data_IF_593899371177
#
_entry.id   IF_593899371177
#
_cell.length_a   1.000
_cell.length_b   1.000
_cell.length_c   1.000
_cell.angle_alpha   90.00
_cell.angle_beta   90.00
_cell.angle_gamma   90.00
#
_symmetry.space_group_name_H-M   'P 1'
#
loop_
_entity.id
_entity.type
_entity.pdbx_description
1 polymer ?
#
# COMPACT_ATOMS: atom_id res chain seq x y z
N UNK A 1 0.06 28.33 59.51
CA UNK A 1 0.83 28.46 58.64
C UNK A 1 -0.74 28.92 57.28
N UNK A 2 -0.06 30.50 56.89
CA UNK A 2 -1.72 31.07 56.32
C UNK A 2 -2.30 30.59 54.96
N UNK A 3 -4.13 30.81 55.31
CA UNK A 3 -4.73 30.42 54.57
C UNK A 3 -4.59 31.62 53.41
N UNK A 4 -5.29 31.21 51.79
CA UNK A 4 -5.43 32.44 50.83
C UNK A 4 -5.98 31.21 49.84
N UNK A 5 -7.45 31.08 49.89
CA UNK A 5 -8.43 31.83 49.50
C UNK A 5 -8.77 32.65 48.24
N UNK A 6 -9.08 32.11 47.38
CA UNK A 6 -9.78 32.65 45.90
C UNK A 6 -9.33 33.41 44.96
N UNK A 7 -9.54 32.93 44.12
CA UNK A 7 -10.24 33.39 42.84
C UNK A 7 -10.49 33.12 41.83
N UNK A 8 -11.98 32.96 41.39
CA UNK A 8 -12.52 32.73 40.09
C UNK A 8 -12.92 34.09 39.09
N UNK A 9 -12.08 33.67 37.95
CA UNK A 9 -12.58 34.23 36.77
C UNK A 9 -13.11 33.50 35.58
N UNK A 10 -14.07 33.46 35.05
CA UNK A 10 -14.31 32.92 33.86
C UNK A 10 -14.26 33.98 32.88
N UNK A 11 -14.19 34.20 31.54
CA UNK A 11 -14.87 34.35 30.53
C UNK A 11 -14.39 34.00 29.35
N UNK A 12 -15.51 33.48 28.77
CA UNK A 12 -15.78 33.15 27.26
C UNK A 12 -15.34 34.16 26.16
N UNK A 13 -14.76 34.35 25.24
CA UNK A 13 -14.72 35.15 24.12
C UNK A 13 -14.63 34.35 22.28
N UNK A 14 -15.56 34.13 21.86
CA UNK A 14 -15.60 33.61 21.17
C UNK A 14 -15.56 34.24 19.73
N UNK A 15 -14.31 34.95 18.65
CA UNK A 15 -14.42 34.94 17.79
C UNK A 15 -13.47 34.13 16.59
N UNK A 16 -14.13 34.18 15.92
CA UNK A 16 -13.94 33.54 14.07
C UNK A 16 -13.41 34.41 13.50
N UNK A 17 -13.51 33.36 12.36
CA UNK A 17 -12.51 33.57 10.92
C UNK A 17 -11.13 34.48 11.05
N UNK A 18 -10.45 34.09 9.99
CA UNK A 18 -10.22 32.97 8.92
C UNK A 18 -8.97 33.64 8.28
N UNK A 19 -7.99 32.31 7.67
CA UNK A 19 -7.39 32.90 6.57
C UNK A 19 -7.40 31.37 6.17
N UNK A 20 -7.49 31.18 5.09
CA UNK A 20 -7.61 30.11 3.86
C UNK A 20 -6.05 29.86 3.76
N UNK A 21 -5.28 29.32 4.17
CA UNK A 21 -4.08 29.31 3.79
C UNK A 21 -4.13 27.97 2.71
N UNK A 22 -4.48 28.22 1.20
CA UNK A 22 -4.40 27.25 0.34
C UNK A 22 -2.91 26.56 0.01
N UNK A 23 -3.26 25.24 1.31
CA UNK A 23 -2.36 24.21 1.24
C UNK A 23 -2.58 23.50 -0.16
N UNK A 24 -2.44 24.38 -1.53
CA UNK A 24 -2.18 23.37 -2.50
C UNK A 24 -1.04 22.69 -2.36
N UNK A 25 -1.01 21.62 -1.71
CA UNK A 25 -0.14 20.15 -2.00
C UNK A 25 0.33 20.31 -3.63
N UNK A 26 1.49 20.45 -3.71
CA UNK A 26 2.14 20.53 -4.99
C UNK A 26 1.87 19.05 -5.00
N UNK A 27 0.95 18.45 -6.30
CA UNK A 27 1.32 16.76 -6.26
C UNK A 27 2.37 16.80 -7.02
N UNK A 28 2.84 15.16 -6.33
CA UNK A 28 4.21 15.13 -6.63
C UNK A 28 4.36 14.97 -7.66
N UNK A 29 5.18 15.95 -8.92
CA UNK A 29 5.47 15.13 -10.30
C UNK A 29 5.57 13.94 -10.40
N UNK A 30 5.19 13.48 -11.03
CA UNK A 30 5.44 11.77 -11.51
C UNK A 30 6.57 12.16 -12.09
N UNK A 31 7.94 11.81 -11.34
CA UNK A 31 9.10 11.59 -12.25
C UNK A 31 9.04 9.99 -13.09
N UNK A 32 9.21 10.36 -14.17
CA UNK A 32 9.34 9.20 -14.96
C UNK A 32 10.12 8.43 -13.84
N UNK A 33 9.75 7.01 -13.86
CA UNK A 33 10.58 6.41 -13.08
C UNK A 33 12.10 5.88 -13.69
N UNK A 34 13.25 6.15 -13.47
CA UNK A 34 14.87 6.23 -13.63
C UNK A 34 14.94 4.53 -13.93
N UNK A 35 15.65 4.44 -15.63
CA UNK A 35 15.74 3.17 -15.64
C UNK A 35 16.83 2.39 -14.80
N UNK A 36 15.71 1.51 -13.70
CA UNK A 36 16.93 1.20 -12.30
C UNK A 36 15.84 1.37 -11.56
N UNK A 37 14.83 1.91 -11.69
CA UNK A 37 13.91 2.09 -10.53
C UNK A 37 12.69 0.42 -9.84
N UNK A 38 12.29 0.32 -8.60
CA UNK A 38 11.23 -0.62 -9.03
C UNK A 38 10.09 -0.31 -9.16
N UNK A 39 9.09 -0.96 -9.53
CA UNK A 39 8.24 -0.66 -10.37
C UNK A 39 6.60 -1.73 -9.93
N UNK A 40 5.80 -1.01 -9.26
CA UNK A 40 4.55 -2.31 -9.84
C UNK A 40 4.21 -2.47 -11.14
N UNK A 41 3.57 -3.90 -11.21
CA UNK A 41 3.50 -4.11 -13.09
C UNK A 41 2.43 -5.09 -12.73
N UNK A 42 1.79 -5.16 -11.32
CA UNK A 42 0.39 -5.97 -11.32
C UNK A 42 -0.24 -5.45 -10.14
N UNK A 43 -1.48 -5.33 -10.39
CA UNK A 43 -2.69 -5.78 -9.14
C UNK A 43 -3.29 -6.64 -8.91
N UNK A 44 -3.49 -7.45 -7.99
CA UNK A 44 -4.45 -8.72 -7.68
C UNK A 44 -5.23 -8.30 -6.99
N UNK A 45 -6.66 -8.56 -6.97
CA UNK A 45 -7.74 -8.84 -6.17
C UNK A 45 -8.80 -9.46 -5.79
N UNK A 46 -9.26 -10.02 -4.57
CA UNK A 46 -9.95 -11.46 -4.70
C UNK A 46 -10.82 -11.34 -3.40
N UNK A 47 -11.90 -11.14 -3.47
CA UNK A 47 -13.25 -11.50 -2.55
C UNK A 47 -12.61 -12.79 -1.36
N UNK A 48 -12.29 -12.39 0.22
CA UNK A 48 -11.88 -12.91 1.29
C UNK A 48 -11.04 -13.93 0.97
N UNK A 49 -10.13 -13.58 0.40
CA UNK A 49 -8.97 -14.55 0.35
C UNK A 49 -8.15 -14.54 1.09
N UNK A 50 -8.13 -13.63 2.34
CA UNK A 50 -7.15 -14.02 3.15
C UNK A 50 -5.30 -13.09 2.87
N UNK A 51 -4.40 -13.91 3.41
CA UNK A 51 -3.54 -13.81 3.34
C UNK A 51 -2.97 -12.64 4.64
N UNK A 52 -1.59 -11.77 4.60
CA UNK A 52 -0.54 -11.04 5.72
C UNK A 52 -0.50 -10.10 5.30
N UNK A 53 -1.48 -9.12 5.57
CA UNK A 53 -1.26 -7.68 5.14
C UNK A 53 0.26 -7.22 5.49
N UNK A 54 1.32 -6.61 4.63
CA UNK A 54 2.68 -5.81 4.77
C UNK A 54 2.89 -4.97 3.75
N UNK A 55 3.51 -3.82 4.37
CA UNK A 55 4.34 -3.28 3.73
C UNK A 55 5.52 -3.09 2.90
N UNK A 56 5.87 -4.40 3.04
CA UNK A 56 7.58 -4.58 2.56
C UNK A 56 7.16 -5.66 1.82
N UNK A 57 7.79 -5.55 0.73
CA UNK A 57 7.78 -6.61 -0.59
C UNK A 57 8.71 -8.20 -0.26
N UNK A 58 8.10 -9.16 -0.54
CA UNK A 58 8.63 -10.46 -0.44
C UNK A 58 9.49 -10.91 -1.59
N UNK A 59 10.54 -10.79 -1.49
CA UNK A 59 11.15 -11.19 -3.19
C UNK A 59 10.59 -12.85 -3.05
N UNK A 60 11.14 -12.86 -4.64
CA UNK A 60 10.19 -14.14 -5.38
C UNK A 60 11.14 -14.59 -6.19
N UNK A 61 12.55 -14.68 -5.59
CA UNK A 61 13.44 -15.00 -6.75
C UNK A 61 13.71 -16.58 -7.17
N UNK A 62 12.82 -17.35 -6.42
CA UNK A 62 12.70 -18.78 -6.88
C UNK A 62 11.44 -19.37 -6.91
N UNK A 63 10.87 -20.71 -6.83
CA UNK A 63 9.59 -20.97 -7.23
C UNK A 63 9.34 -21.89 -5.72
N UNK A 64 10.36 -21.76 -4.44
CA UNK A 64 9.93 -22.28 -3.37
C UNK A 64 9.40 -20.80 -2.43
N UNK A 65 10.36 -19.61 -2.66
CA UNK A 65 9.65 -18.14 -2.28
C UNK A 65 8.27 -18.03 -2.87
N UNK A 66 7.87 -18.15 -4.21
CA UNK A 66 6.41 -18.02 -4.92
C UNK A 66 5.45 -19.03 -4.11
N UNK A 67 5.97 -20.25 -3.95
CA UNK A 67 5.24 -21.45 -2.98
C UNK A 67 4.90 -20.64 -1.65
N UNK A 68 5.89 -20.57 -1.14
CA UNK A 68 5.65 -19.95 0.28
C UNK A 68 4.72 -18.69 0.41
N UNK A 69 5.20 -17.84 -0.02
CA UNK A 69 4.10 -17.26 -0.64
C UNK A 69 2.80 -17.02 -0.91
N UNK A 70 2.56 -18.03 -1.87
CA UNK A 70 1.25 -18.30 -2.10
C UNK A 70 -0.15 -19.23 -0.90
N UNK A 71 0.80 -19.89 0.05
CA UNK A 71 0.51 -20.86 1.08
C UNK A 71 -0.64 -19.78 2.04
N UNK A 72 -0.55 -18.26 2.22
CA UNK A 72 -0.95 -17.68 2.93
C UNK A 72 -2.38 -17.17 2.63
N UNK A 73 -2.73 -17.62 1.22
CA UNK A 73 -4.09 -17.36 0.88
C UNK A 73 -5.01 -18.69 1.03
N UNK A 74 -6.09 -18.28 1.74
CA UNK A 74 -7.52 -19.22 2.06
C UNK A 74 -8.05 -19.79 0.36
N UNK A 75 -8.17 -18.68 -0.34
CA UNK A 75 -8.64 -18.85 -1.89
C UNK A 75 -7.54 -19.99 -2.79
N UNK A 76 -8.04 -20.90 -3.21
CA UNK A 76 -6.79 -21.82 -4.16
C UNK A 76 -7.39 -21.23 -5.84
N UNK A 77 -8.98 -20.45 -5.84
CA UNK A 77 -8.37 -19.22 -7.27
C UNK A 77 -7.56 -18.35 -7.09
N UNK A 78 -7.74 -17.22 -5.97
CA UNK A 78 -7.29 -16.48 -5.85
C UNK A 78 -5.21 -16.85 -5.42
N UNK A 79 -5.21 -18.01 -5.42
CA UNK A 79 -3.69 -18.42 -5.23
C UNK A 79 -2.93 -18.60 -6.96
N UNK A 80 -4.12 -18.85 -7.15
CA UNK A 80 -3.74 -19.44 -8.72
C UNK A 80 -4.25 -17.85 -9.63
N UNK A 81 -4.47 -17.27 -9.49
CA UNK A 81 -4.48 -15.73 -10.28
C UNK A 81 -3.41 -14.95 -9.67
N UNK A 82 -2.69 -14.78 -8.63
CA UNK A 82 -1.32 -14.28 -8.56
C UNK A 82 -0.56 -14.84 -9.10
N UNK A 83 -0.41 -16.25 -9.12
CA UNK A 83 0.76 -17.34 -9.79
C UNK A 83 0.38 -16.64 -11.51
N UNK A 84 -0.48 -16.69 -12.03
CA UNK A 84 -1.05 -16.26 -13.38
C UNK A 84 -0.34 -15.04 -14.05
N UNK A 85 -0.44 -13.75 -13.03
CA UNK A 85 0.00 -12.68 -12.94
C UNK A 85 1.49 -12.39 -12.67
N UNK A 86 2.13 -13.72 -11.85
CA UNK A 86 3.81 -13.80 -12.07
C UNK A 86 4.21 -14.19 -13.14
N UNK A 87 3.52 -14.84 -13.91
CA UNK A 87 3.94 -15.82 -14.86
C UNK A 87 3.82 -14.84 -16.27
N UNK A 88 2.79 -13.94 -15.95
CA UNK A 88 2.55 -13.19 -17.17
C UNK A 88 3.45 -12.16 -17.65
N UNK A 89 3.91 -11.43 -16.32
CA UNK A 89 5.44 -10.33 -16.15
C UNK A 89 6.71 -11.21 -15.63
N UNK A 90 7.55 -11.98 -16.66
CA UNK A 90 8.41 -12.09 -16.46
C UNK A 90 9.74 -11.05 -16.23
N UNK A 91 10.75 -10.82 -15.05
CA UNK A 91 11.25 -9.78 -14.39
C UNK A 91 12.03 -9.34 -15.90
N UNK A 92 13.26 -8.75 -16.69
CA UNK A 92 13.80 -8.55 -17.04
C UNK A 92 15.54 -9.09 -16.69
N UNK A 93 16.31 -8.69 -17.64
CA UNK A 93 18.05 -9.52 -17.23
C UNK A 93 17.98 -8.49 -16.19
N UNK A 94 18.74 -9.10 -14.83
CA UNK A 94 19.43 -8.45 -14.16
C UNK A 94 18.17 -7.68 -12.54
N UNK A 95 16.99 -8.22 -13.05
CA UNK A 95 15.77 -8.29 -12.30
C UNK A 95 14.90 -9.12 -11.88
N UNK A 96 14.48 -8.88 -10.38
CA UNK A 96 13.86 -10.04 -9.71
C UNK A 96 12.29 -9.77 -9.49
N UNK A 97 10.90 -10.96 -9.47
CA UNK A 97 9.84 -10.72 -8.98
C UNK A 97 9.74 -10.44 -7.64
N UNK A 98 9.03 -9.11 -6.95
CA UNK A 98 8.28 -9.67 -5.43
C UNK A 98 6.58 -9.43 -5.23
N UNK A 99 6.23 -9.32 -4.25
CA UNK A 99 5.13 -9.49 -4.44
C UNK A 99 4.62 -9.12 -2.64
N UNK A 100 3.42 -8.57 -2.10
CA UNK A 100 3.12 -8.20 -1.11
C UNK A 100 1.53 -7.90 -1.21
N UNK A 101 0.79 -8.25 0.10
CA UNK A 101 -0.46 -8.12 -0.04
C UNK A 101 -0.67 -6.99 1.04
N UNK A 102 -1.16 -5.98 0.06
CA UNK A 102 -0.85 -4.28 0.35
C UNK A 102 -2.04 -3.72 1.23
N UNK A 103 -3.31 -4.89 1.36
CA UNK A 103 -4.11 -4.42 1.92
C UNK A 103 -5.28 -5.52 1.86
N UNK A 104 -5.98 -5.14 3.13
CA UNK A 104 -7.75 -5.94 2.86
C UNK A 104 -9.00 -4.79 2.74
N UNK A 105 -9.31 -4.27 1.71
CA UNK A 105 -10.44 -3.24 1.97
C UNK A 105 -12.00 -3.85 1.07
N UNK A 106 -12.67 -2.68 0.83
CA UNK A 106 -13.74 -3.34 -0.10
C UNK A 106 -13.65 -3.13 -1.02
N UNK A 107 -12.53 -2.69 -1.79
CA UNK A 107 -12.22 -2.02 -3.30
C UNK A 107 -11.25 -2.51 -3.69
N UNK A 108 -10.50 -2.72 -4.84
CA UNK A 108 -9.29 -3.41 -5.61
C UNK A 108 -8.45 -1.54 -5.71
N UNK A 109 -7.22 -1.25 -4.99
CA UNK A 109 -6.75 -0.03 -5.40
C UNK A 109 -6.40 0.20 -6.88
N UNK A 110 -6.88 1.05 -7.05
CA UNK A 110 -6.80 1.11 -8.94
C UNK A 110 -4.72 1.04 -9.26
N UNK A 111 -3.96 1.55 -8.42
CA UNK A 111 -2.67 2.01 -8.81
C UNK A 111 -2.30 1.18 -7.63
N UNK A 112 -0.56 1.20 -7.25
CA UNK A 112 0.18 1.05 -6.27
C UNK A 112 1.79 1.95 -6.58
N UNK A 113 2.36 2.66 -5.99
CA UNK A 113 2.95 3.34 -5.80
C UNK A 113 4.47 2.16 -4.87
N UNK A 114 6.03 2.28 -5.57
CA UNK A 114 6.85 1.34 -4.41
C UNK A 114 7.99 2.33 -4.49
N UNK A 115 8.14 2.52 -3.19
CA UNK A 115 10.00 3.25 -2.65
C UNK A 115 10.83 1.94 -1.97
N UNK A 116 12.20 2.59 -2.35
CA UNK A 116 12.98 1.88 -1.59
C UNK A 116 13.06 3.03 -0.35
N UNK A 117 13.09 2.07 0.88
CA UNK A 117 12.92 2.91 2.39
C UNK A 117 14.48 1.84 3.42
N UNK A 118 14.87 2.37 4.19
CA UNK A 118 16.24 1.92 4.33
C UNK A 118 16.79 -0.04 3.84
N UNK A 119 16.60 0.22 2.77
CA UNK A 119 17.24 -0.98 1.69
C UNK A 119 15.91 -1.56 1.87
N UNK A 120 14.68 -1.76 1.82
CA UNK A 120 13.73 -2.14 1.76
C UNK A 120 12.56 -1.48 0.63
N UNK A 121 12.28 -2.34 -0.25
CA UNK A 121 10.75 -1.67 -1.08
C UNK A 121 9.42 -2.14 -0.25
N UNK A 122 9.02 -0.78 -0.07
CA UNK A 122 7.85 -0.02 0.32
C UNK A 122 6.63 0.05 -0.39
N UNK A 123 5.56 -0.91 -0.48
CA UNK A 123 4.44 -0.42 -1.63
C UNK A 123 2.91 0.21 -0.78
N UNK A 124 3.08 1.05 -1.38
CA UNK A 124 1.44 1.95 -0.86
C UNK A 124 0.70 2.01 -1.96
N UNK A 125 -0.30 1.98 -1.54
CA UNK A 125 -1.57 1.46 -2.36
C UNK A 125 -2.44 3.27 -2.83
N UNK A 126 -3.01 2.78 -3.99
CA UNK A 126 -3.39 4.62 -4.41
C UNK A 126 -4.80 4.51 -4.20
N UNK A 127 -5.02 5.69 -3.85
CA UNK A 127 -6.40 5.73 -2.88
C UNK A 127 -7.33 5.64 -4.42
N UNK A 128 -8.37 4.86 -3.43
CA UNK A 128 -9.92 4.43 -4.30
C UNK A 128 -10.77 6.05 -4.75
N UNK A 129 -11.11 6.60 -5.42
CA UNK A 129 -10.93 8.01 -6.02
C UNK A 129 -12.97 7.87 -5.32
N UNK A 130 -13.65 7.09 -5.63
CA UNK A 130 -14.74 6.70 -5.28
C UNK A 130 -14.80 5.55 -4.79
N UNK A 131 -15.05 5.17 -3.24
CA UNK A 131 -15.04 3.66 -2.78
C UNK A 131 -16.52 3.22 -2.25
N UNK A 132 -16.77 2.25 -2.74
CA UNK A 132 -17.92 1.78 -2.64
C UNK A 132 -18.49 1.83 -1.02
N UNK A 133 -19.70 2.79 -0.77
CA UNK A 133 -20.37 2.70 0.31
C UNK A 133 -20.87 0.91 0.88
N UNK A 134 -21.05 0.34 0.35
CA UNK A 134 -21.04 -1.09 0.73
C UNK A 134 -19.90 -1.70 0.34
N UNK A 135 -19.95 -2.65 1.49
CA UNK A 135 -18.47 -3.82 1.83
C UNK A 135 -19.01 -5.11 1.41
N UNK A 136 -19.30 -5.61 0.83
CA UNK A 136 -20.39 -6.98 0.58
C UNK A 136 -19.30 -8.46 1.38
N UNK A 137 -18.07 -8.03 0.59
CA UNK A 137 -17.29 -8.76 1.13
C UNK A 137 -16.20 -8.50 0.99
N UNK A 138 -14.82 -8.65 2.57
CA UNK A 138 -13.36 -8.06 2.04
C UNK A 138 -12.74 -8.39 0.81
N UNK A 139 -11.85 -7.69 0.26
CA UNK A 139 -11.13 -7.75 -0.90
C UNK A 139 -9.67 -7.93 -0.70
N UNK A 140 -9.02 -8.87 -0.78
CA UNK A 140 -7.05 -8.99 -0.30
C UNK A 140 -7.18 -8.09 -1.60
N UNK A 141 -6.00 -7.70 -1.86
CA UNK A 141 -5.12 -6.62 -2.69
C UNK A 141 -3.45 -6.99 -3.02
N UNK A 142 -3.17 -7.63 -3.80
CA UNK A 142 -1.87 -8.05 -3.96
C UNK A 142 -1.16 -7.29 -4.74
N UNK A 143 0.26 -6.37 -4.76
CA UNK A 143 0.67 -5.90 -5.50
C UNK A 143 2.34 -6.64 -6.18
N UNK A 144 2.37 -7.12 -7.60
CA UNK A 144 3.25 -7.38 -8.01
C UNK A 144 4.36 -6.59 -8.44
N UNK A 145 5.42 -6.63 -8.12
CA UNK A 145 6.39 -5.80 -8.22
C UNK A 145 7.52 -6.18 -8.83
N UNK A 146 8.23 -5.64 -9.76
CA UNK A 146 9.26 -5.81 -10.81
C UNK A 146 10.22 -4.95 -9.85
N UNK A 147 11.33 -6.05 -9.43
CA UNK A 147 12.77 -5.17 -8.46
C UNK A 147 13.81 -5.36 -9.28
N UNK A 148 14.88 -4.54 -9.01
CA UNK A 148 16.33 -4.11 -8.94
C UNK A 148 16.81 -5.96 -8.74
N UNK A 149 17.80 -6.59 -9.09
CA UNK A 149 18.14 -7.86 -8.53
C UNK A 149 19.90 -7.08 -7.42
N UNK A 150 19.45 -7.87 -6.27
CA UNK A 150 20.62 -7.49 -5.22
C UNK A 150 22.04 -7.93 -6.17
N UNK A 151 22.79 -6.56 -6.42
CA UNK A 151 23.94 -7.17 -6.67
C UNK A 151 24.94 -7.42 -6.12
#
# INVERSE_FOLDING_TARGET
MKALLGSLVLLAALAGCSSEDDGSAKDPATRPSEPGDAKVVAIVGGSAAGGDVAQTVTVLDDAGAVRHFLKQFRSPPFASDVRAALQSHPPAEGRVLGAVVMEVSCDIPPSATVAEVDGAYVVTPGKVPAPHPECFAAVTSVAIVDLPAAG
#
